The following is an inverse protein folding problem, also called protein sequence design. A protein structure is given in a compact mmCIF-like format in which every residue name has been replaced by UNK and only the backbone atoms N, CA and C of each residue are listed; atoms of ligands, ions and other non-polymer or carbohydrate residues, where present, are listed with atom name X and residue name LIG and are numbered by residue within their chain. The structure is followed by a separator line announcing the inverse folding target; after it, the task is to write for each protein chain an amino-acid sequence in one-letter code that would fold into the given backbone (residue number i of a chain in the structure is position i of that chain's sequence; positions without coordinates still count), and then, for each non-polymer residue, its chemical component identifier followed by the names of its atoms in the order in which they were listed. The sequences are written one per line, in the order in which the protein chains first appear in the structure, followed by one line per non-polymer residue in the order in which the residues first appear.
data_IF_367257334630
#
_entry.id   IF_367257334630
#
_cell.length_a   1.000
_cell.length_b   1.000
_cell.length_c   1.000
_cell.angle_alpha   90.00
_cell.angle_beta   90.00
_cell.angle_gamma   90.00
#
_symmetry.space_group_name_H-M   'P 1'
#
loop_
_entity.id
_entity.type
_entity.pdbx_description
1 polymer ?
#
# COMPACT_ATOMS: atom_id res chain seq x y z
N UNK A 1 -2.49 36.27 7.74
CA UNK A 1 -1.98 35.38 6.69
C UNK A 1 -1.65 34.30 6.47
N UNK A 2 -2.35 33.22 5.91
CA UNK A 2 -1.70 32.02 5.64
C UNK A 2 -0.89 31.81 4.58
N UNK A 3 0.09 31.71 4.39
CA UNK A 3 1.57 31.80 3.57
C UNK A 3 1.03 30.70 2.56
N UNK A 4 1.01 31.29 1.16
CA UNK A 4 0.23 30.26 -0.04
C UNK A 4 1.80 29.60 -0.59
N UNK A 5 2.50 29.16 0.10
CA UNK A 5 3.63 28.36 0.29
C UNK A 5 3.20 26.80 -0.61
N UNK A 6 3.38 27.16 -2.09
CA UNK A 6 3.14 25.84 -2.89
C UNK A 6 4.63 24.41 -2.58
N UNK A 7 4.28 23.96 -1.54
CA UNK A 7 5.30 22.44 -1.26
C UNK A 7 5.06 21.70 -2.54
N UNK A 8 6.44 21.74 -2.34
CA UNK A 8 7.09 20.43 -3.94
C UNK A 8 7.07 18.84 -2.44
N UNK A 9 5.55 18.00 -2.55
CA UNK A 9 5.75 16.88 -1.50
C UNK A 9 5.39 15.49 -1.92
N UNK A 10 6.12 14.82 -1.61
CA UNK A 10 5.92 13.12 -2.20
C UNK A 10 4.28 13.25 -1.77
N UNK A 11 3.38 12.91 -3.40
CA UNK A 11 2.33 12.34 -3.55
C UNK A 11 2.06 10.96 -2.78
N UNK A 12 3.13 10.67 -2.03
CA UNK A 12 2.35 9.44 -0.43
C UNK A 12 2.71 10.46 0.12
N UNK A 13 2.98 11.54 0.87
CA UNK A 13 2.40 12.80 1.72
C UNK A 13 1.24 13.19 1.49
N UNK A 14 1.05 13.89 0.17
CA UNK A 14 -0.24 14.48 0.30
C UNK A 14 -1.97 13.26 0.27
N UNK A 15 -1.40 12.13 0.04
CA UNK A 15 -2.43 11.24 -0.09
C UNK A 15 -3.11 10.53 1.33
N UNK A 16 -1.56 10.77 2.18
CA UNK A 16 -1.71 10.52 4.14
C UNK A 16 -2.56 11.69 4.60
N UNK A 17 -1.99 12.88 4.05
CA UNK A 17 -2.95 14.24 4.49
C UNK A 17 -4.24 14.58 3.97
N UNK A 18 -4.66 13.64 2.64
CA UNK A 18 -6.11 13.56 2.18
C UNK A 18 -6.91 12.26 3.25
N UNK A 19 -6.28 11.49 3.83
CA UNK A 19 -6.52 10.00 4.80
C UNK A 19 -6.91 10.88 6.29
N UNK A 20 -5.53 11.21 6.93
CA UNK A 20 -5.86 11.54 8.14
C UNK A 20 -5.02 13.32 8.42
N UNK A 21 -5.60 14.26 9.51
CA UNK A 21 -4.85 15.34 9.39
C UNK A 21 -3.43 14.68 10.24
N UNK A 22 -3.61 13.64 11.01
CA UNK A 22 -1.98 13.39 11.60
C UNK A 22 -1.52 13.01 10.41
N UNK A 23 -0.24 13.22 9.92
CA UNK A 23 0.48 12.55 8.69
C UNK A 23 0.82 11.27 9.00
N UNK A 24 1.45 10.81 9.88
CA UNK A 24 1.89 9.40 10.62
C UNK A 24 0.58 8.15 10.31
N UNK A 25 -0.96 8.58 10.76
CA UNK A 25 -1.72 7.95 10.96
C UNK A 25 -2.45 7.61 9.30
N UNK A 26 -1.99 9.12 8.91
CA UNK A 26 -2.38 8.83 7.48
C UNK A 26 -1.54 8.12 6.29
N UNK A 27 -0.34 7.70 6.74
CA UNK A 27 0.91 7.06 6.28
C UNK A 27 0.26 5.67 6.86
N UNK A 28 0.38 5.16 7.44
CA UNK A 28 -0.03 3.75 8.28
C UNK A 28 -1.80 2.88 7.40
N UNK A 29 -2.46 4.08 7.14
CA UNK A 29 -3.84 3.65 6.31
C UNK A 29 -2.94 3.14 4.90
N UNK A 30 -2.62 4.48 4.66
CA UNK A 30 -2.17 4.25 2.85
C UNK A 30 -1.33 3.29 2.67
N UNK A 31 -0.33 2.72 3.88
CA UNK A 31 0.38 1.54 3.62
C UNK A 31 -0.71 0.43 3.63
N UNK A 32 -1.30 0.04 4.64
CA UNK A 32 -2.48 -0.66 4.75
C UNK A 32 -3.26 -0.85 2.99
N UNK A 33 -3.81 0.46 2.75
CA UNK A 33 -4.28 0.45 1.18
C UNK A 33 -3.32 0.05 -0.08
N UNK A 34 -2.68 0.54 -0.13
CA UNK A 34 -1.37 0.11 -1.07
C UNK A 34 -1.17 -1.18 -1.28
N UNK A 35 -0.65 -2.12 0.21
CA UNK A 35 -0.60 -3.56 0.60
C UNK A 35 -1.54 -4.25 0.08
N UNK A 36 -3.18 -4.01 0.33
CA UNK A 36 -4.14 -4.66 -0.42
C UNK A 36 -4.11 -4.68 -1.69
N UNK A 37 -3.70 -3.10 -2.43
CA UNK A 37 -3.35 -3.46 -4.10
C UNK A 37 -2.82 -4.09 -4.00
N UNK A 38 -1.11 -4.01 -3.71
CA UNK A 38 -0.43 -4.99 -4.27
C UNK A 38 -0.86 -6.19 -4.06
N UNK A 39 -1.47 -7.05 -3.05
CA UNK A 39 -1.74 -8.45 -2.87
C UNK A 39 -2.92 -8.69 -4.01
N UNK A 40 -4.09 -7.72 -4.94
CA UNK A 40 -4.90 -7.92 -5.73
C UNK A 40 -3.78 -7.80 -6.89
N UNK A 41 -2.89 -7.43 -6.67
CA UNK A 41 -2.06 -6.90 -8.06
C UNK A 41 -0.88 -8.51 -7.88
N UNK A 42 -0.76 -8.76 -7.19
CA UNK A 42 0.26 -10.22 -7.19
C UNK A 42 -0.46 -11.13 -7.35
N UNK A 43 -1.76 -11.48 -7.45
CA UNK A 43 -2.28 -12.60 -7.46
C UNK A 43 -2.66 -13.16 -8.98
N UNK A 44 -2.99 -11.83 -9.48
CA UNK A 44 -3.09 -11.64 -10.89
C UNK A 44 -1.51 -11.51 -11.95
N UNK A 45 -0.59 -11.18 -11.02
CA UNK A 45 0.33 -11.07 -12.00
C UNK A 45 1.01 -12.53 -12.04
N UNK A 46 0.86 -13.10 -10.81
CA UNK A 46 1.73 -14.58 -10.61
C UNK A 46 0.48 -15.35 -12.18
N UNK A 47 -0.66 -15.30 -12.54
CA UNK A 47 -1.10 -15.86 -13.33
C UNK A 47 -0.24 -15.11 -15.11
N UNK A 48 -0.57 -13.76 -14.93
CA UNK A 48 0.08 -13.44 -15.77
C UNK A 48 1.33 -13.42 -16.05
N UNK A 49 1.99 -13.94 -15.70
CA UNK A 49 3.73 -13.78 -15.86
C UNK A 49 4.03 -15.22 -15.71
N UNK A 50 3.34 -16.11 -15.30
CA UNK A 50 3.81 -17.66 -16.26
C UNK A 50 3.04 -18.34 -17.11
N UNK A 51 1.81 -17.25 -17.18
CA UNK A 51 1.12 -17.85 -18.72
C UNK A 51 2.05 -17.39 -19.94
N UNK A 52 2.70 -15.61 -19.41
CA UNK A 52 3.52 -15.02 -21.07
C UNK A 52 4.52 -15.70 -21.29
N UNK A 53 5.47 -16.38 -19.60
CA UNK A 53 6.67 -16.80 -20.16
C UNK A 53 6.31 -18.20 -20.57
N UNK A 54 5.46 -19.14 -20.03
CA UNK A 54 5.18 -19.84 -21.00
C UNK A 54 4.84 -20.22 -22.35
N UNK A 55 4.19 -19.22 -22.82
CA UNK A 55 3.74 -18.65 -24.35
C UNK A 55 5.16 -18.33 -25.07
N UNK A 56 5.82 -17.54 -24.38
CA UNK A 56 7.49 -16.82 -24.87
C UNK A 56 8.25 -18.41 -25.18
N UNK A 57 8.22 -18.92 -23.96
CA UNK A 57 9.28 -20.06 -24.11
C UNK A 57 8.74 -21.16 -25.21
N UNK A 58 7.54 -21.49 -25.50
CA UNK A 58 6.88 -22.06 -26.50
C UNK A 58 7.24 -21.37 -27.97
N UNK A 59 7.24 -20.33 -28.09
CA UNK A 59 7.70 -19.42 -29.38
C UNK A 59 9.41 -19.52 -29.44
N UNK A 60 9.57 -19.71 -28.46
CA UNK A 60 11.61 -19.71 -28.90
C UNK A 60 11.97 -21.33 -29.06
N UNK A 61 10.95 -21.90 -28.79
CA UNK A 61 11.26 -23.16 -29.09
C UNK A 61 11.03 -23.71 -30.21
N UNK A 62 9.84 -23.80 -30.01
CA UNK A 62 9.10 -23.65 -31.77
C UNK A 62 9.90 -23.10 -33.01
N UNK A 63 10.30 -21.77 -32.60
CA UNK A 63 11.21 -21.56 -33.80
C UNK A 63 12.55 -21.87 -34.10
N UNK A 64 13.34 -22.55 -33.08
CA UNK A 64 14.79 -22.53 -32.54
C UNK A 64 14.55 -24.53 -33.10
N UNK A 65 13.20 -25.10 -32.90
CA UNK A 65 13.13 -26.42 -33.88
C UNK A 65 12.75 -26.13 -35.26
N UNK A 66 11.80 -25.32 -35.47
CA UNK A 66 11.73 -24.92 -36.81
C UNK A 66 12.97 -24.95 -38.08
N UNK A 67 13.62 -23.51 -37.37
CA UNK A 67 14.91 -23.53 -37.82
C UNK A 67 15.71 -24.49 -38.09
N UNK A 68 15.75 -25.89 -37.09
CA UNK A 68 17.05 -26.33 -37.12
C UNK A 68 16.51 -27.36 -38.22
N UNK A 69 15.35 -27.61 -38.32
CA UNK A 69 14.93 -28.81 -39.24
C UNK A 69 14.32 -28.03 -40.77
N UNK A 70 14.52 -26.84 -40.83
CA UNK A 70 14.44 -25.84 -41.93
C UNK A 70 16.06 -26.02 -43.00
N UNK A 71 17.22 -26.24 -42.02
CA UNK A 71 18.27 -26.08 -42.11
C UNK A 71 19.08 -27.60 -42.45
N UNK A 72 18.35 -28.59 -41.56
CA UNK A 72 18.60 -30.06 -42.24
C UNK A 72 17.35 -30.75 -42.95
N UNK A 73 16.97 -30.00 -43.79
CA UNK A 73 15.94 -30.38 -44.76
C UNK A 73 14.81 -31.41 -44.31
N UNK A 74 14.52 -31.25 -43.68
CA UNK A 74 13.86 -32.34 -42.44
C UNK A 74 12.18 -31.81 -42.30
N UNK A 75 11.36 -32.99 -42.67
CA UNK A 75 9.93 -32.72 -42.84
C UNK A 75 9.49 -32.06 -41.50
N UNK A 76 8.54 -31.31 -41.52
CA UNK A 76 7.67 -30.25 -40.55
C UNK A 76 8.14 -29.04 -40.23
N UNK A 77 9.42 -28.60 -40.29
CA UNK A 77 9.47 -26.93 -40.36
C UNK A 77 8.38 -26.57 -40.58
N UNK A 78 7.74 -26.38 -41.27
CA UNK A 78 6.39 -25.76 -41.45
C UNK A 78 5.44 -25.46 -39.88
N UNK A 79 5.20 -26.72 -39.75
CA UNK A 79 4.00 -27.24 -38.55
C UNK A 79 4.86 -26.20 -37.26
N UNK A 80 5.95 -26.58 -37.18
CA UNK A 80 7.07 -25.92 -36.20
C UNK A 80 7.04 -24.44 -36.07
N UNK A 81 7.06 -23.48 -37.17
CA UNK A 81 6.80 -22.32 -37.37
C UNK A 81 5.88 -21.71 -37.44
N UNK A 82 4.66 -22.87 -37.79
CA UNK A 82 3.14 -22.39 -37.50
C UNK A 82 2.75 -22.01 -35.82
N UNK A 83 3.28 -23.26 -35.37
CA UNK A 83 3.20 -23.36 -33.83
C UNK A 83 3.59 -22.14 -33.17
N UNK A 84 5.18 -21.58 -33.43
CA UNK A 84 5.53 -20.70 -32.71
C UNK A 84 5.34 -19.16 -33.33
N UNK A 85 4.21 -19.30 -34.32
CA UNK A 85 3.59 -17.80 -34.55
C UNK A 85 2.59 -18.06 -33.64
N UNK A 86 1.66 -18.98 -33.71
CA UNK A 86 0.70 -18.91 -32.03
C UNK A 86 0.84 -18.81 -31.12
N UNK A 87 2.03 -19.22 -30.83
CA UNK A 87 2.79 -19.14 -29.13
C UNK A 87 3.18 -17.51 -29.31
N UNK A 88 3.49 -16.74 -30.32
CA UNK A 88 3.95 -15.48 -30.73
C UNK A 88 2.47 -14.68 -29.93
N UNK A 89 1.32 -15.02 -30.95
CA UNK A 89 0.65 -14.08 -31.38
C UNK A 89 0.14 -14.34 -29.37
N UNK A 90 -0.35 -15.67 -29.12
CA UNK A 90 -0.61 -15.70 -27.53
C UNK A 90 -0.14 -14.61 -26.81
N UNK A 91 1.31 -14.85 -27.11
CA UNK A 91 2.55 -13.94 -25.98
C UNK A 91 1.84 -12.58 -26.33
N UNK A 92 1.76 -12.08 -27.33
CA UNK A 92 1.22 -10.00 -27.00
C UNK A 92 -0.39 -10.52 -26.94
N UNK A 93 -0.82 -11.47 -27.08
CA UNK A 93 -2.23 -11.16 -26.30
C UNK A 93 -2.48 -11.20 -24.81
N UNK A 94 -1.56 -11.83 -24.15
CA UNK A 94 -1.28 -12.15 -22.76
C UNK A 94 -0.58 -10.87 -22.10
N UNK A 95 0.28 -10.33 -23.11
CA UNK A 95 1.20 -9.09 -22.52
C UNK A 95 0.02 -7.85 -22.39
N UNK A 96 -1.04 -8.10 -23.79
CA UNK A 96 -1.58 -6.64 -23.87
C UNK A 96 -3.20 -6.90 -22.59
N UNK A 97 -3.57 -8.31 -22.24
CA UNK A 97 -4.41 -8.12 -21.42
C UNK A 97 -4.06 -7.35 -19.59
N UNK A 98 -2.75 -7.50 -19.16
CA UNK A 98 -2.04 -6.65 -18.13
C UNK A 98 -3.05 -5.12 -18.39
N UNK A 99 -2.57 -4.75 -19.29
CA UNK A 99 -2.86 -3.37 -19.67
C UNK A 99 -4.75 -2.88 -19.17
N UNK A 100 -5.21 -4.22 -19.83
CA UNK A 100 -6.80 -4.00 -20.01
C UNK A 100 -7.52 -4.36 -18.59
N UNK A 101 -6.60 -5.43 -17.89
CA UNK A 101 -6.48 -5.05 -16.82
C UNK A 101 -6.91 -3.95 -15.69
N UNK A 102 -5.93 -3.44 -16.06
CA UNK A 102 -5.13 -2.38 -15.40
C UNK A 102 -6.20 -0.71 -15.62
N UNK A 103 -6.36 -0.73 -17.21
CA UNK A 103 -7.23 0.39 -17.27
C UNK A 103 -8.72 0.04 -18.34
N UNK A 104 -8.87 -0.83 -18.26
CA UNK A 104 -10.30 -1.63 -19.05
C UNK A 104 -10.51 -1.52 -20.42
N UNK A 105 -9.13 -1.65 -20.41
CA UNK A 105 -8.85 -1.67 -22.19
C UNK A 105 -7.60 -1.20 -23.06
N UNK A 106 -7.36 -0.91 -24.01
CA UNK A 106 -5.76 -1.08 -24.87
C UNK A 106 -5.43 0.38 -24.11
N UNK A 107 -6.57 1.78 -24.14
CA UNK A 107 -5.77 2.87 -24.28
C UNK A 107 -7.16 3.25 -22.54
N UNK A 108 -6.19 4.08 -21.56
CA UNK A 108 -6.43 4.95 -20.77
C UNK A 108 -7.29 6.00 -21.15
N UNK A 109 -9.03 5.76 -21.57
CA UNK A 109 -9.55 6.63 -22.11
C UNK A 109 -10.30 7.19 -21.02
N UNK A 110 -10.77 6.76 -19.93
CA UNK A 110 -11.83 6.91 -19.10
C UNK A 110 -11.37 6.29 -17.52
N UNK A 111 -11.27 7.12 -16.23
CA UNK A 111 -11.48 6.41 -15.13
C UNK A 111 -11.76 5.60 -14.46
N UNK A 112 -11.30 4.86 -14.32
CA UNK A 112 -11.49 3.35 -14.15
C UNK A 112 -12.52 3.00 -12.54
N UNK A 113 -13.24 2.05 -11.88
CA UNK A 113 -13.51 1.82 -10.83
C UNK A 113 -12.35 1.53 -9.95
N UNK A 114 -11.80 1.59 -8.41
CA UNK A 114 -10.93 0.79 -7.79
C UNK A 114 -11.39 -0.76 -7.73
N UNK A 115 -9.95 -1.24 -7.37
CA UNK A 115 -10.25 -2.75 -7.01
C UNK A 115 -9.47 -2.83 -6.02
N UNK A 116 -8.80 -1.81 -4.90
CA UNK A 116 -8.22 -2.17 -3.94
C UNK A 116 -8.60 -2.02 -2.37
N UNK A 117 -9.78 -1.81 -2.41
CA UNK A 117 -10.77 -1.68 -1.07
C UNK A 117 -11.99 -1.14 -1.32
N UNK A 118 -13.30 -1.63 0.00
CA UNK A 118 -14.33 -1.03 0.18
C UNK A 118 -14.74 0.44 -0.27
N UNK A 119 -15.52 1.17 -0.90
CA UNK A 119 -15.92 2.15 -1.37
C UNK A 119 -16.56 2.79 -0.15
N UNK A 120 -17.10 2.03 0.92
CA UNK A 120 -17.44 2.23 2.13
C UNK A 120 -16.19 3.04 3.51
N UNK A 121 -15.32 2.38 2.95
CA UNK A 121 -14.19 2.99 3.61
C UNK A 121 -13.75 4.50 3.65
N UNK A 122 -13.93 5.25 4.63
CA UNK A 122 -13.36 6.99 4.58
C UNK A 122 -11.79 6.72 4.43
N UNK A 123 -11.24 6.52 4.32
CA UNK A 123 -9.87 6.68 3.72
C UNK A 123 -9.79 6.21 2.34
N UNK A 124 -9.83 5.19 1.79
CA UNK A 124 -10.65 5.44 0.60
C UNK A 124 -10.97 6.21 -0.10
N UNK A 125 -12.00 6.36 0.61
CA UNK A 125 -12.93 7.11 -0.47
C UNK A 125 -12.06 8.91 -0.40
N UNK A 126 -11.50 9.13 0.97
CA UNK A 126 -11.00 10.69 0.67
C UNK A 126 -9.48 10.18 -0.43
N UNK A 127 -9.07 9.24 -0.63
CA UNK A 127 -7.68 8.85 -1.44
C UNK A 127 -8.37 9.12 -3.08
N UNK A 128 -9.48 8.34 -2.84
CA UNK A 128 -10.19 8.26 -4.57
C UNK A 128 -10.71 9.99 -4.85
N UNK A 129 -10.64 10.62 -3.68
CA UNK A 129 -11.10 12.39 -3.99
C UNK A 129 -9.99 12.68 -4.60
N UNK A 130 -8.94 12.04 -4.04
CA UNK A 130 -7.21 12.94 -3.96
C UNK A 130 -7.12 12.33 -5.62
N UNK A 131 -7.54 10.95 -6.34
CA UNK A 131 -7.13 10.71 -7.72
C UNK A 131 -8.12 11.80 -8.39
N UNK A 132 -9.62 11.84 -8.16
CA UNK A 132 -10.24 12.36 -8.76
C UNK A 132 -9.79 13.66 -9.53
N UNK A 133 -8.92 14.49 -8.30
CA UNK A 133 -8.43 15.69 -8.65
C UNK A 133 -7.65 15.49 -9.73
N UNK A 134 -6.53 14.58 -9.42
CA UNK A 134 -5.43 14.30 -10.76
C UNK A 134 -5.51 14.03 -11.89
N UNK A 135 -7.10 12.65 -11.82
CA UNK A 135 -7.53 13.01 -13.25
C UNK A 135 -8.16 13.97 -14.29
N UNK A 136 -8.14 15.22 -13.60
CA UNK A 136 -8.52 16.16 -14.19
C UNK A 136 -7.60 17.00 -14.72
N UNK A 137 -7.44 17.72 -16.24
CA UNK A 137 -6.20 17.85 -16.85
C UNK A 137 -6.18 19.55 -16.65
N UNK A 138 -6.96 20.10 -16.01
CA UNK A 138 -6.93 21.09 -15.37
C UNK A 138 -5.99 21.14 -13.95
N UNK A 139 -5.82 19.85 -13.47
CA UNK A 139 -5.17 19.69 -11.80
C UNK A 139 -3.79 19.99 -11.79
N UNK A 140 -3.44 20.33 -11.05
CA UNK A 140 -1.88 20.57 -10.58
C UNK A 140 -1.10 18.85 -10.72
N UNK A 141 -0.41 18.77 -11.90
CA UNK A 141 0.94 17.55 -12.51
C UNK A 141 1.25 16.86 -11.45
N UNK A 142 1.21 15.63 -10.81
CA UNK A 142 2.19 15.07 -10.77
C UNK A 142 3.62 15.07 -11.24
N UNK A 143 4.60 15.06 -10.88
CA UNK A 143 5.72 14.71 -11.67
C UNK A 143 6.66 13.88 -10.83
N UNK A 144 7.62 13.04 -11.87
CA UNK A 144 9.22 12.65 -11.05
C UNK A 144 9.97 13.22 -11.28
N UNK A 145 11.05 12.66 -10.30
CA UNK A 145 12.67 13.19 -10.82
C UNK A 145 13.37 12.39 -11.65
N UNK A 146 14.03 12.50 -12.48
CA UNK A 146 14.83 12.11 -12.78
C UNK A 146 16.31 12.22 -12.47
N UNK A 147 17.50 10.69 -12.74
CA UNK A 147 18.39 10.54 -12.32
C UNK A 147 19.13 12.03 -11.64
N UNK A 148 18.80 12.99 -12.66
CA UNK A 148 19.91 14.45 -12.79
C UNK A 148 19.01 15.25 -12.20
N UNK A 149 17.99 15.05 -11.29
CA UNK A 149 16.98 16.26 -10.67
C UNK A 149 16.21 16.69 -11.59
N UNK A 150 15.81 16.67 -12.73
CA UNK A 150 15.00 16.95 -13.81
C UNK A 150 13.35 16.55 -13.50
N UNK A 151 12.82 17.02 -13.67
CA UNK A 151 11.15 16.97 -12.91
C UNK A 151 10.65 16.59 -14.44
N UNK A 152 10.18 15.57 -14.43
CA UNK A 152 9.11 14.73 -15.86
C UNK A 152 7.81 14.83 -15.26
N UNK A 153 6.98 15.82 -15.81
CA UNK A 153 5.24 15.30 -15.28
C UNK A 153 4.63 14.50 -15.98
N UNK A 154 3.70 13.65 -14.84
CA UNK A 154 3.51 12.43 -15.47
C UNK A 154 1.64 12.73 -16.01
N UNK A 155 1.55 12.32 -17.13
CA UNK A 155 -0.16 12.49 -17.35
C UNK A 155 -1.01 11.97 -16.64
N UNK A 156 -1.90 12.64 -16.81
CA UNK A 156 -3.78 12.47 -15.44
C UNK A 156 -3.96 11.12 -15.55
N UNK A 157 -3.96 10.47 -17.25
CA UNK A 157 -4.07 9.16 -16.84
C UNK A 157 -3.57 8.03 -16.53
N UNK A 158 -2.39 7.92 -15.80
CA UNK A 158 -1.81 7.49 -14.90
C UNK A 158 -2.73 7.04 -13.41
N UNK A 159 -3.83 7.82 -13.29
CA UNK A 159 -4.36 8.06 -11.88
C UNK A 159 -5.72 7.42 -12.77
N UNK A 160 -6.10 6.92 -13.73
CA UNK A 160 -7.06 6.14 -14.55
C UNK A 160 -7.37 4.92 -14.39
N UNK A 161 -6.28 4.08 -13.69
CA UNK A 161 -6.29 2.79 -13.48
C UNK A 161 -6.87 2.04 -12.27
N UNK A 162 -7.76 0.69 -12.28
CA UNK A 162 -8.64 0.43 -10.88
C UNK A 162 -7.13 -0.25 -9.73
N UNK A 163 -5.99 0.26 -10.39
CA UNK A 163 -4.82 -0.18 -8.97
C UNK A 163 -4.22 0.97 -8.37
N UNK A 164 -4.50 2.19 -9.13
CA UNK A 164 -3.93 3.66 -8.69
C UNK A 164 -3.60 4.00 -7.85
N UNK A 165 -3.61 3.46 -6.58
CA UNK A 165 -3.18 3.71 -5.06
C UNK A 165 -1.86 2.79 -5.41
N UNK A 166 -1.33 2.24 -5.94
CA UNK A 166 -0.24 1.32 -5.95
C UNK A 166 1.26 2.46 -6.53
N UNK A 167 0.93 3.56 -7.64
CA UNK A 167 1.32 4.59 -7.79
C UNK A 167 1.94 5.69 -6.74
N UNK A 168 1.15 5.45 -5.36
CA UNK A 168 1.70 6.14 -3.85
C UNK A 168 2.32 5.15 -3.18
N UNK A 169 2.44 3.80 -3.01
CA UNK A 169 2.93 2.92 -2.47
C UNK A 169 4.39 3.41 -2.21
N UNK A 170 5.05 2.79 -0.67
CA UNK A 170 6.09 3.15 -0.22
C UNK A 170 7.31 2.87 -1.25
N UNK A 171 7.13 1.65 -1.70
CA UNK A 171 7.74 0.40 -1.91
C UNK A 171 7.49 0.57 -3.98
N UNK A 172 8.84 0.93 -4.15
CA UNK A 172 9.28 0.93 -5.70
C UNK A 172 9.17 -0.54 -5.92
N UNK A 173 8.79 -1.48 -5.95
CA UNK A 173 8.21 -2.87 -6.52
C UNK A 173 6.46 -3.00 -6.16
N UNK A 174 6.29 -2.33 -5.39
CA UNK A 174 4.62 -2.22 -5.70
C UNK A 174 4.13 -1.31 -6.80
N UNK A 175 4.92 -0.16 -7.10
CA UNK A 175 4.63 0.54 -7.84
C UNK A 175 5.26 0.20 -9.46
N UNK A 176 6.50 -0.42 -9.62
CA UNK A 176 6.92 -1.06 -10.58
C UNK A 176 5.99 -2.28 -11.30
N UNK A 177 4.79 -2.36 -10.38
CA UNK A 177 3.91 -3.73 -11.49
C UNK A 177 2.86 -3.19 -12.01
N UNK A 178 2.59 -1.78 -12.24
CA UNK A 178 1.84 -0.80 -12.72
C UNK A 178 2.49 -0.93 -14.19
N UNK A 179 2.03 -0.74 -15.08
CA UNK A 179 1.63 -0.22 -16.43
C UNK A 179 1.80 1.61 -16.47
N UNK A 180 2.77 2.02 -17.34
CA UNK A 180 2.38 3.41 -17.63
C UNK A 180 1.14 3.74 -18.38
N UNK A 181 0.46 4.55 -18.92
CA UNK A 181 -0.42 5.28 -19.83
C UNK A 181 0.43 5.13 -21.26
N UNK A 182 1.57 5.50 -21.48
CA UNK A 182 2.58 5.95 -22.67
C UNK A 182 3.77 4.76 -22.59
N UNK A 183 4.07 3.71 -21.49
CA UNK A 183 5.53 3.42 -21.54
C UNK A 183 4.87 1.65 -20.78
N UNK A 184 5.96 0.87 -20.90
CA UNK A 184 6.27 0.03 -19.84
C UNK A 184 7.04 0.63 -18.08
N UNK A 185 6.07 -0.12 -17.20
CA UNK A 185 6.51 -0.54 -16.15
C UNK A 185 7.11 1.03 -15.08
N UNK A 186 6.18 1.70 -14.46
CA UNK A 186 6.32 2.75 -13.77
C UNK A 186 7.11 2.75 -12.35
N UNK A 187 8.31 2.76 -11.71
CA UNK A 187 9.13 2.54 -10.17
C UNK A 187 9.01 3.69 -9.68
N UNK A 188 8.95 4.93 -10.49
CA UNK A 188 9.51 6.41 -9.55
C UNK A 188 8.49 7.29 -8.78
N UNK A 189 8.78 7.39 -7.68
CA UNK A 189 8.28 8.26 -6.67
C UNK A 189 7.15 9.54 -7.39
N UNK A 190 6.32 9.80 -6.99
CA UNK A 190 5.82 11.07 -7.49
C UNK A 190 5.39 12.03 -6.68
N UNK A 191 5.75 12.94 -7.24
CA UNK A 191 6.07 14.21 -6.30
C UNK A 191 4.50 15.58 -6.67
N UNK A 192 3.86 16.21 -5.91
CA UNK A 192 3.20 17.49 -6.51
C UNK A 192 3.48 18.43 -5.88
N UNK A 193 3.30 19.41 -6.22
CA UNK A 193 3.71 20.90 -6.04
C UNK A 193 2.30 21.56 -6.07
N UNK A 194 1.55 21.52 -4.96
CA UNK A 194 0.19 21.84 -4.24
C UNK A 194 0.00 21.95 -2.70
N UNK A 195 -0.52 23.34 -2.81
CA UNK A 195 -1.08 23.75 -1.46
C UNK A 195 -2.37 22.36 -0.85
N UNK A 196 -1.67 21.47 -0.04
CA UNK A 196 -2.95 20.05 0.29
C UNK A 196 -3.95 20.48 1.11
N UNK A 197 -3.80 21.78 1.71
CA UNK A 197 -5.51 22.56 2.50
C UNK A 197 -6.30 22.58 1.57
N UNK A 198 -5.95 23.69 0.25
CA UNK A 198 -6.72 24.02 -0.82
C UNK A 198 -7.12 22.31 -1.57
N UNK A 199 -6.07 21.83 -1.76
CA UNK A 199 -6.61 20.59 -2.65
C UNK A 199 -7.75 19.80 -1.55
N UNK A 200 -7.56 19.91 -0.30
CA UNK A 200 -8.51 18.90 0.37
C UNK A 200 -10.03 19.56 0.34
N UNK A 201 -9.88 21.18 0.61
CA UNK A 201 -11.41 21.43 0.73
C UNK A 201 -11.76 21.69 -0.75
N UNK A 202 -10.70 22.22 -2.31
CA UNK A 202 -11.78 21.78 -3.28
C UNK A 202 -12.10 20.55 -3.37
N UNK A 203 -11.57 19.50 -2.83
CA UNK A 203 -12.25 18.00 -3.37
C UNK A 203 -13.04 17.73 -1.86
N UNK A 204 -13.64 18.57 -1.01
CA UNK A 204 -14.60 18.44 -0.05
C UNK A 204 -13.71 16.75 0.69
N UNK A 205 -12.69 16.56 0.83
CA UNK A 205 -12.33 15.30 1.51
C UNK A 205 -12.28 15.81 3.02
N UNK A 206 -12.87 14.77 3.76
CA UNK A 206 -12.65 15.03 5.81
C UNK A 206 -11.89 14.14 5.74
N UNK A 207 -10.66 14.29 6.12
CA UNK A 207 -9.48 13.50 6.53
C UNK A 207 -9.76 13.74 7.87
N UNK A 208 -10.03 12.38 8.75
CA UNK A 208 -10.00 11.81 9.96
C UNK A 208 -9.34 12.54 10.86
N UNK A 209 -10.09 13.32 11.63
CA UNK A 209 -9.20 14.08 13.09
C UNK A 209 -8.86 13.11 14.44
N UNK A 210 -9.66 12.41 13.49
CA UNK A 210 -9.34 11.03 14.97
C UNK A 210 -7.90 10.27 14.69
N UNK A 211 -7.21 10.49 15.81
CA UNK A 211 -5.86 9.37 16.22
C UNK A 211 -7.10 7.89 15.83
N UNK A 212 -6.19 7.23 15.08
CA UNK A 212 -6.62 5.50 14.50
C UNK A 212 -7.39 5.02 16.01
N UNK A 213 -8.86 4.28 15.47
CA UNK A 213 -9.87 3.96 16.55
C UNK A 213 -8.90 2.83 17.10
N UNK A 214 -8.52 3.58 18.49
CA UNK A 214 -7.30 2.88 19.02
C UNK A 214 -7.84 1.39 19.70
N UNK A 215 -7.64 0.35 18.96
CA UNK A 215 -8.77 -0.90 19.28
C UNK A 215 -8.32 -1.25 20.80
N UNK A 216 -7.64 -0.79 21.32
CA UNK A 216 -7.38 -0.69 22.79
C UNK A 216 -6.96 0.39 23.24
N UNK A 217 -7.87 0.42 24.80
CA UNK A 217 -7.34 2.03 25.10
C UNK A 217 -6.04 1.85 26.15
N UNK A 218 -4.87 1.41 25.59
CA UNK A 218 -3.79 0.82 26.15
C UNK A 218 -3.79 2.17 27.43
N UNK A 219 -3.97 3.69 27.28
CA UNK A 219 -3.20 5.00 27.69
C UNK A 219 -4.23 4.48 29.03
N UNK A 220 -5.55 3.94 29.37
CA UNK A 220 -6.34 4.46 29.88
C UNK A 220 -6.36 3.09 31.11
N UNK A 221 -5.90 1.84 30.36
CA UNK A 221 -5.75 0.52 31.00
C UNK A 221 -4.32 0.87 31.61
N UNK A 222 -3.48 1.57 31.20
CA UNK A 222 -2.04 1.86 32.26
C UNK A 222 -2.26 2.66 33.00
N UNK A 223 -2.37 3.87 33.08
CA UNK A 223 -2.67 4.84 34.07
C UNK A 223 -3.90 4.24 34.70
N UNK A 224 -4.76 3.22 34.56
CA UNK A 224 -5.94 2.80 35.72
C UNK A 224 -4.92 1.81 36.63
N UNK A 225 -3.92 0.96 35.87
CA UNK A 225 -3.13 -0.02 36.63
C UNK A 225 -1.99 0.38 37.49
N UNK A 226 -1.66 1.16 36.93
CA UNK A 226 -0.21 2.09 37.91
C UNK A 226 -0.78 2.75 39.31
N UNK A 227 -1.89 3.22 39.19
CA UNK A 227 -2.93 3.41 40.43
C UNK A 227 -3.33 2.30 41.31
N UNK A 228 -3.18 1.22 40.69
CA UNK A 228 -3.84 -0.17 41.47
C UNK A 228 -3.27 -0.77 42.40
N UNK A 229 -3.75 -0.75 44.06
CA UNK A 229 -3.22 -1.47 45.12
C UNK A 229 -2.07 -2.41 44.89
N UNK A 230 -2.66 -3.51 44.12
CA UNK A 230 -1.57 -4.77 43.98
C UNK A 230 -0.71 -4.43 43.09
N UNK A 231 -0.64 -3.43 42.30
CA UNK A 231 0.57 -3.02 41.08
C UNK A 231 1.42 -2.14 41.93
N UNK A 232 1.23 -1.31 42.76
CA UNK A 232 1.70 -0.33 44.32
C UNK A 232 2.52 -1.35 45.11
N UNK A 233 2.27 -2.80 45.57
CA UNK A 233 2.68 -3.66 46.28
C UNK A 233 3.59 -4.70 45.43
N UNK A 234 3.83 -4.58 44.08
CA UNK A 234 4.78 -5.24 43.79
C UNK A 234 5.79 -5.20 44.10
N UNK A 235 6.64 -6.43 44.35
CA UNK A 235 8.27 -6.80 44.78
C UNK A 235 9.38 -6.81 43.64
N UNK A 236 9.76 -5.54 43.24
CA UNK A 236 10.50 -5.63 41.90
C UNK A 236 11.68 -6.87 42.27
N UNK A 237 11.38 -7.72 42.52
CA UNK A 237 12.86 -9.12 42.84
C UNK A 237 12.17 -9.97 41.58
N UNK A 238 10.96 -10.02 41.66
CA UNK A 238 9.75 -11.48 41.25
C UNK A 238 9.27 -11.18 39.89
N UNK A 239 9.99 -11.26 38.82
CA UNK A 239 9.91 -10.92 37.27
C UNK A 239 9.16 -11.85 36.72
N UNK A 240 8.98 -12.81 36.87
CA UNK A 240 7.85 -13.72 36.59
C UNK A 240 6.50 -13.98 37.05
N UNK A 241 6.53 -13.45 38.50
CA UNK A 241 4.98 -13.68 39.16
C UNK A 241 4.56 -12.46 39.06
N UNK A 242 4.93 -11.42 38.72
CA UNK A 242 4.43 -10.11 38.24
C UNK A 242 4.22 -9.92 37.05
N UNK A 243 4.63 -10.30 36.04
CA UNK A 243 4.17 -10.48 34.79
C UNK A 243 2.94 -10.99 34.59
N UNK A 244 2.97 -12.53 35.22
CA UNK A 244 0.77 -13.20 35.42
C UNK A 244 0.00 -12.12 35.73
N UNK A 245 0.63 -11.33 36.93
CA UNK A 245 -0.01 -10.84 38.05
C UNK A 245 -0.87 -9.85 36.61
N UNK A 246 0.10 -8.53 36.53
CA UNK A 246 -0.23 -7.47 35.38
C UNK A 246 -1.13 -7.94 33.92
N UNK A 247 -0.76 -8.71 33.60
CA UNK A 247 -1.24 -9.66 32.41
C UNK A 247 -2.87 -9.99 32.79
N UNK A 248 -3.13 -10.67 33.85
CA UNK A 248 -4.03 -11.02 34.50
C UNK A 248 -4.86 -9.56 35.26
N UNK A 249 -4.41 -8.55 35.54
CA UNK A 249 -5.26 -7.52 35.58
C UNK A 249 -5.23 -6.21 34.53
N UNK A 250 -4.52 -6.27 33.75
CA UNK A 250 -5.05 -6.08 32.34
C UNK A 250 -6.03 -6.69 31.10
N UNK A 251 -6.37 -8.46 31.36
CA UNK A 251 -7.41 -8.37 31.22
C UNK A 251 -8.47 -8.63 31.73
N UNK A 252 -8.71 -8.46 32.86
CA UNK A 252 -9.54 -7.94 33.85
C UNK A 252 -10.56 -6.56 33.45
N UNK A 253 -9.77 -5.85 33.43
CA UNK A 253 -9.44 -4.33 33.40
C UNK A 253 -10.61 -4.01 31.98
N UNK A 254 -10.02 -4.99 30.55
CA UNK A 254 -10.75 -5.06 29.45
C UNK A 254 -12.00 -5.98 29.51
N UNK A 255 -12.23 -6.57 30.20
CA UNK A 255 -13.79 -7.44 30.13
C UNK A 255 -14.53 -6.86 31.06
N UNK A 256 -14.14 -6.30 32.38
CA UNK A 256 -15.22 -4.76 33.02
C UNK A 256 -15.60 -4.24 31.96
N UNK A 257 -14.88 -3.92 31.11
CA UNK A 257 -15.77 -2.51 29.99
C UNK A 257 -16.27 -3.30 28.46
N UNK A 258 -16.67 -4.21 29.12
CA UNK A 258 -17.16 -5.29 27.83
C UNK A 258 -16.30 -5.49 26.68
N UNK A 259 -14.84 -5.44 26.58
CA UNK A 259 -14.10 -5.10 25.62
C UNK A 259 -13.46 -6.67 25.39
N UNK A 260 -13.34 -6.88 24.22
CA UNK A 260 -12.08 -8.17 23.64
C UNK A 260 -10.71 -8.04 24.38
N UNK A 261 -10.11 -8.75 25.05
CA UNK A 261 -8.69 -7.96 25.44
C UNK A 261 -7.92 -8.34 24.37
N UNK A 262 -7.07 -7.94 24.20
CA UNK A 262 -5.79 -8.72 23.55
C UNK A 262 -5.32 -9.55 23.60
N UNK A 263 -4.28 -10.29 22.56
CA UNK A 263 -3.68 -11.37 22.69
C UNK A 263 -2.73 -11.46 23.84
N UNK A 264 -2.82 -12.71 24.67
CA UNK A 264 -1.41 -12.88 25.56
C UNK A 264 -0.04 -12.18 25.60
N UNK A 265 0.08 -12.39 23.99
CA UNK A 265 1.44 -12.07 23.37
C UNK A 265 1.70 -10.82 23.78
N UNK A 266 0.91 -9.53 23.35
CA UNK A 266 0.58 -8.62 22.99
C UNK A 266 0.60 -7.81 24.86
N UNK A 267 -0.22 -8.63 25.30
CA UNK A 267 -0.57 -8.23 27.41
C UNK A 267 0.97 -8.57 27.96
N UNK A 268 1.51 -9.07 27.33
CA UNK A 268 2.98 -9.27 28.17
C UNK A 268 4.24 -8.85 27.69
N UNK A 269 3.44 -7.96 26.06
CA UNK A 269 4.69 -7.07 25.85
C UNK A 269 4.35 -5.50 26.86
N UNK A 270 3.01 -5.44 26.75
CA UNK A 270 2.74 -4.21 28.25
C UNK A 270 2.89 -4.62 29.42
N UNK A 271 2.83 -5.43 30.23
CA UNK A 271 3.36 -6.16 31.21
C UNK A 271 4.68 -5.99 31.31
N UNK A 272 5.46 -6.08 30.14
CA UNK A 272 7.13 -6.26 30.36
C UNK A 272 7.30 -4.26 30.58
N UNK A 273 6.81 -3.63 29.89
CA UNK A 273 7.07 -2.41 30.27
C UNK A 273 6.70 -1.36 31.31
N UNK A 274 5.15 -2.13 31.94
CA UNK A 274 5.27 -1.43 32.97
C UNK A 274 5.91 -1.83 34.23
N UNK A 275 6.17 -2.76 34.27
CA UNK A 275 7.39 -3.06 35.23
C UNK A 275 8.70 -2.78 34.91
N UNK A 276 9.53 -2.31 33.84
CA UNK A 276 10.24 -1.56 33.73
C UNK A 276 10.21 0.04 33.79
N UNK A 277 9.41 0.70 33.75
CA UNK A 277 8.66 1.88 34.33
C UNK A 277 8.39 1.61 35.87
N UNK A 278 7.93 0.98 36.56
CA UNK A 278 7.95 0.56 38.11
C UNK A 278 9.38 0.63 38.16
N UNK A 279 10.26 0.46 37.57
CA UNK A 279 11.51 -0.36 38.59
C UNK A 279 12.26 0.91 38.16
N UNK A 280 12.13 1.74 36.83
CA UNK A 280 12.87 3.22 36.69
C UNK A 280 12.41 4.15 37.54
N UNK A 281 10.85 3.96 37.94
CA UNK A 281 10.57 5.25 39.05
C UNK A 281 10.92 4.77 40.06
N UNK A 282 10.76 3.82 40.76
CA UNK A 282 11.31 3.43 42.34
C UNK A 282 13.03 3.41 42.23
N UNK A 283 13.79 2.85 40.97
CA UNK A 283 15.22 2.99 41.09
C UNK A 283 15.45 5.25 41.20
N UNK A 284 14.86 5.61 40.52
CA UNK A 284 14.96 6.80 40.56
C UNK A 284 14.62 8.04 42.13
N UNK A 285 13.67 6.97 42.80
CA UNK A 285 13.56 8.02 44.49
C UNK A 285 14.41 7.30 45.52
N UNK A 286 15.56 6.20 45.18
CA UNK A 286 16.52 5.95 45.84
C UNK A 286 17.78 6.74 45.67
#
# INVERSE_FOLDING_TARGET
MVDDRKEILPLRIVGARFISTEEQVGLVELDRITVDASRAIQNRYWLWATSFMTMASATVGSVLIGGALTLGEAPGADIAILIGLGCAVSTMAIGASWRMFQYGGMKARSPQEPLYADPADPAVRNLERLFGILQLESSPRAFYLTRNGARRYVDHRYFFGNLRAAHIARSGTIRSALFGPVGLWFDRELFLEADVAELINQSKAKPSRAGAPKKYDYTSAIISLIEHPQVQSIDINKKKGNLTLIIGLLEKWYLGRNQRPPSETQLSGYANDILEAIKKNRSSKS
#
